data_IF_731173677571
#
_entry.id   IF_731173677571
#
_cell.length_a   1.000
_cell.length_b   1.000
_cell.length_c   1.000
_cell.angle_alpha   90.00
_cell.angle_beta   90.00
_cell.angle_gamma   90.00
#
_symmetry.space_group_name_H-M   'P 1'
#
loop_
_entity.id
_entity.type
_entity.pdbx_description
1 polymer ?
#
# COMPACT_ATOMS: atom_id res chain seq x y z
N UNK A 1 57.60 13.69 38.10
CA UNK A 1 57.02 15.14 37.25
C UNK A 1 56.97 14.48 35.53
N UNK A 2 55.70 14.39 35.43
CA UNK A 2 55.13 14.30 34.26
C UNK A 2 55.37 14.96 32.25
N UNK A 3 54.52 13.73 31.79
CA UNK A 3 53.80 13.70 30.96
C UNK A 3 54.93 13.51 29.75
N UNK A 4 54.60 13.18 28.22
CA UNK A 4 54.27 13.80 27.58
C UNK A 4 54.38 12.18 26.52
N UNK A 5 52.97 11.22 26.67
CA UNK A 5 52.68 10.20 25.52
C UNK A 5 52.14 11.01 24.55
N UNK A 6 52.38 10.32 22.96
CA UNK A 6 52.66 10.86 21.77
C UNK A 6 51.43 9.87 21.53
N UNK A 7 50.09 11.27 21.22
CA UNK A 7 48.82 10.67 20.93
C UNK A 7 48.85 10.39 19.14
N UNK A 8 49.00 8.81 18.84
CA UNK A 8 48.92 8.68 17.91
C UNK A 8 47.59 9.38 17.28
N UNK A 9 47.57 10.12 16.19
CA UNK A 9 45.84 10.44 15.72
C UNK A 9 45.43 8.90 15.28
N UNK A 10 44.55 8.52 15.73
CA UNK A 10 43.34 7.93 14.94
C UNK A 10 42.71 8.25 13.60
N UNK A 11 42.94 8.02 12.45
CA UNK A 11 42.58 8.30 11.19
C UNK A 11 40.62 8.16 11.91
N UNK A 12 40.02 8.89 11.38
CA UNK A 12 37.86 8.84 12.11
C UNK A 12 37.77 7.81 10.52
N UNK A 13 37.04 6.52 11.41
CA UNK A 13 36.46 5.81 10.18
C UNK A 13 35.67 6.36 9.07
N UNK A 14 36.30 6.46 7.35
CA UNK A 14 35.47 7.10 6.84
C UNK A 14 33.96 6.38 7.03
N UNK A 15 33.13 7.23 6.84
CA UNK A 15 31.85 6.70 7.03
C UNK A 15 31.18 5.93 5.23
N UNK A 16 31.80 4.92 5.26
CA UNK A 16 31.61 3.73 4.36
C UNK A 16 30.44 4.27 3.68
N UNK A 17 30.41 4.17 2.52
CA UNK A 17 29.40 4.72 1.13
C UNK A 17 28.68 3.27 1.43
N UNK A 18 27.30 3.79 2.00
CA UNK A 18 25.87 2.77 1.81
C UNK A 18 26.38 2.40 0.47
N UNK A 19 25.96 0.40 -0.04
CA UNK A 19 25.68 0.60 -1.22
C UNK A 19 24.72 1.27 -1.60
N UNK A 20 24.57 1.68 -3.12
CA UNK A 20 23.00 2.34 -3.28
C UNK A 20 22.31 1.24 -3.15
N UNK A 21 21.29 1.66 -2.57
CA UNK A 21 19.94 0.97 -2.28
C UNK A 21 19.49 -0.16 -3.32
N UNK A 22 19.00 -0.83 -3.52
CA UNK A 22 18.85 -1.75 -4.97
C UNK A 22 17.54 -1.41 -5.40
N UNK A 23 16.96 -1.21 -6.64
CA UNK A 23 16.29 -0.16 -6.86
C UNK A 23 15.00 -1.19 -6.95
N UNK A 24 14.11 -0.82 -5.93
CA UNK A 24 12.85 -1.57 -5.52
C UNK A 24 12.04 -1.42 -7.31
N UNK A 25 11.52 -2.41 -7.16
CA UNK A 25 10.34 -2.49 -8.53
C UNK A 25 9.40 -1.77 -7.76
N UNK A 26 8.91 -0.96 -9.19
CA UNK A 26 8.22 -0.15 -9.03
C UNK A 26 6.85 -0.83 -9.27
N UNK A 27 5.79 -0.94 -8.13
CA UNK A 27 4.47 -1.22 -7.61
C UNK A 27 3.45 -0.08 -8.12
N UNK A 28 2.26 -0.80 -8.69
CA UNK A 28 0.79 -0.01 -8.56
C UNK A 28 0.78 0.17 -7.38
N UNK A 29 0.19 1.75 -7.23
CA UNK A 29 -0.19 1.56 -5.57
C UNK A 29 -1.58 2.58 -5.85
N UNK A 30 -2.18 2.83 -4.84
CA UNK A 30 -3.34 4.07 -4.76
C UNK A 30 -2.72 4.90 -4.68
N UNK A 31 -2.87 6.26 -5.44
CA UNK A 31 -2.77 7.78 -5.29
C UNK A 31 -3.01 8.18 -3.75
N UNK A 32 -2.46 8.44 -2.79
CA UNK A 32 -2.62 8.85 -1.99
C UNK A 32 -3.36 10.04 -2.17
N UNK A 33 -2.87 11.30 -2.48
CA UNK A 33 -4.00 12.40 -2.45
C UNK A 33 -5.25 12.59 -3.45
N UNK A 34 -5.45 10.87 -4.08
CA UNK A 34 -6.39 10.71 -4.74
C UNK A 34 -7.63 9.95 -3.55
N UNK A 35 -7.18 9.53 -2.22
CA UNK A 35 -7.66 8.72 -1.81
C UNK A 35 -8.92 8.72 -0.88
N UNK A 36 -9.07 10.32 -0.83
CA UNK A 36 -10.50 10.57 0.24
C UNK A 36 -11.74 10.41 -1.32
N UNK A 37 -11.22 10.51 -2.62
CA UNK A 37 -12.27 10.71 -3.83
C UNK A 37 -12.47 8.66 -3.88
N UNK A 38 -11.53 8.33 -3.96
CA UNK A 38 -11.29 6.90 -4.12
C UNK A 38 -12.55 6.33 -2.88
N UNK A 39 -12.26 6.91 -1.90
CA UNK A 39 -13.41 6.48 -0.78
C UNK A 39 -14.27 6.82 -1.23
N UNK A 40 -15.00 8.00 -1.58
CA UNK A 40 -16.57 8.48 -1.62
C UNK A 40 -16.79 7.34 -2.55
N UNK A 41 -16.24 7.18 -3.87
CA UNK A 41 -16.48 6.60 -4.79
C UNK A 41 -16.61 4.48 -4.66
N UNK A 42 -15.65 4.38 -3.52
CA UNK A 42 -16.26 3.00 -3.16
C UNK A 42 -17.54 2.73 -2.51
N UNK A 43 -17.29 3.55 -1.58
CA UNK A 43 -18.55 3.57 -0.16
C UNK A 43 -20.01 4.06 -1.23
N UNK A 44 -20.11 4.36 -2.57
CA UNK A 44 -20.83 4.70 -3.49
C UNK A 44 -21.42 3.59 -4.22
N UNK A 45 -20.18 2.46 -4.61
CA UNK A 45 -20.43 1.39 -5.12
C UNK A 45 -21.11 0.24 -4.28
N UNK A 46 -20.44 0.09 -2.75
CA UNK A 46 -20.76 -0.56 -2.18
C UNK A 46 -22.51 -0.18 -1.18
N UNK A 47 -22.71 1.15 -1.27
CA UNK A 47 -24.05 1.32 -0.94
C UNK A 47 -25.50 1.03 -1.85
N UNK A 48 -24.84 0.90 -3.30
CA UNK A 48 -25.67 -0.14 -4.15
C UNK A 48 -26.05 -1.81 -3.92
N UNK A 49 -24.97 -2.07 -2.80
CA UNK A 49 -25.47 -3.47 -2.60
C UNK A 49 -26.08 -3.61 -1.08
N UNK A 50 -26.46 -4.96 -0.92
CA UNK A 50 -27.32 -5.94 0.41
C UNK A 50 -26.40 -5.94 0.94
N UNK A 51 -24.82 -5.88 1.29
CA UNK A 51 -23.86 -5.63 2.14
C UNK A 51 -24.35 -5.57 3.38
N UNK A 52 -23.73 -6.11 4.47
CA UNK A 52 -24.47 -5.61 5.92
C UNK A 52 -23.24 -4.26 6.47
N UNK A 53 -23.50 -3.24 6.75
CA UNK A 53 -22.22 -1.98 7.07
C UNK A 53 -21.24 -2.59 8.28
N UNK A 54 -21.08 -3.43 8.42
CA UNK A 54 -19.83 -4.26 8.99
C UNK A 54 -19.07 -5.08 8.18
N UNK A 55 -19.88 -5.30 7.20
CA UNK A 55 -18.91 -6.00 5.66
C UNK A 55 -18.36 -4.77 5.13
N UNK A 56 -19.14 -3.94 4.42
CA UNK A 56 -18.65 -2.73 4.23
C UNK A 56 -17.52 -2.00 4.22
N UNK A 57 -17.54 -1.87 5.73
CA UNK A 57 -16.55 -1.37 6.69
C UNK A 57 -15.29 -1.64 6.59
N UNK A 58 -15.46 -2.96 6.36
CA UNK A 58 -14.67 -3.99 6.79
C UNK A 58 -13.20 -4.35 5.67
N UNK A 59 -14.50 -4.76 4.33
CA UNK A 59 -13.93 -4.36 3.11
C UNK A 59 -13.70 -2.98 2.90
N UNK A 60 -13.67 -1.71 3.37
CA UNK A 60 -13.33 -0.83 2.79
C UNK A 60 -11.70 -0.68 3.39
N UNK A 61 -11.67 -0.95 4.62
CA UNK A 61 -10.67 -0.89 5.22
C UNK A 61 -9.44 -1.12 5.01
N UNK A 62 -9.39 -2.67 4.48
CA UNK A 62 -8.79 -4.09 4.29
C UNK A 62 -7.90 -3.48 3.03
N UNK A 63 -9.30 -2.92 2.09
CA UNK A 63 -9.16 -2.52 0.15
C UNK A 63 -7.91 -1.51 0.67
N UNK A 64 -8.13 -0.04 1.51
CA UNK A 64 -7.07 0.59 1.73
C UNK A 64 -6.03 0.58 2.35
N UNK A 65 -5.76 -0.45 2.91
CA UNK A 65 -4.62 -0.86 3.64
C UNK A 65 -3.55 -1.40 2.85
N UNK A 66 -4.16 -2.46 1.69
CA UNK A 66 -3.58 -3.25 1.13
C UNK A 66 -3.05 -2.45 -0.24
N UNK A 67 -3.65 -1.72 -0.54
CA UNK A 67 -3.23 -0.82 -1.91
C UNK A 67 -2.75 -0.12 -1.92
N UNK A 68 -2.32 0.94 -0.08
CA UNK A 68 -1.74 1.72 0.14
C UNK A 68 -0.50 0.63 0.63
N UNK A 69 -0.66 -0.08 0.68
CA UNK A 69 0.87 -0.78 1.67
C UNK A 69 1.75 -1.56 0.53
N UNK A 70 0.68 -2.77 0.43
CA UNK A 70 1.06 -3.69 -0.45
C UNK A 70 1.12 -3.59 -2.30
N UNK A 71 0.12 -3.19 -2.42
CA UNK A 71 -0.74 -2.69 -3.96
C UNK A 71 -1.94 -2.76 -4.22
N UNK A 72 -2.21 -2.42 -5.88
CA UNK A 72 -2.82 -2.54 -6.80
C UNK A 72 -3.38 -4.54 -6.94
N UNK A 73 -1.90 -4.61 -7.67
CA UNK A 73 -2.59 -6.32 -7.73
C UNK A 73 -2.68 -7.25 -6.72
N UNK A 74 -1.84 -7.17 -5.23
CA UNK A 74 -2.50 -7.60 -3.97
C UNK A 74 -4.19 -7.35 -3.52
N UNK A 75 -4.43 -6.05 -4.01
CA UNK A 75 -5.53 -5.37 -3.65
C UNK A 75 -6.72 -6.31 -4.43
N UNK A 76 -6.16 -6.75 -5.89
CA UNK A 76 -7.61 -7.07 -6.44
C UNK A 76 -7.62 -8.72 -6.63
N UNK A 77 -5.98 -9.75 -5.78
CA UNK A 77 -6.05 -11.02 -5.42
C UNK A 77 -7.07 -10.91 -3.85
N UNK A 78 -6.85 -9.80 -3.12
CA UNK A 78 -7.58 -9.92 -1.93
C UNK A 78 -9.15 -9.90 -2.35
N UNK A 79 -9.58 -9.16 -3.36
CA UNK A 79 -10.99 -9.02 -3.68
C UNK A 79 -11.64 -10.42 -4.76
N UNK A 80 -10.78 -10.94 -5.08
CA UNK A 80 -10.65 -12.59 -6.07
C UNK A 80 -11.08 -13.48 -4.83
N UNK A 81 -10.51 -13.50 -3.49
CA UNK A 81 -10.67 -14.50 -2.62
C UNK A 81 -11.97 -13.88 -1.66
N UNK A 82 -12.66 -12.95 -1.40
CA UNK A 82 -14.00 -12.42 -1.43
C UNK A 82 -14.64 -12.89 -2.53
N UNK A 83 -14.73 -13.27 -3.63
CA UNK A 83 -16.06 -13.70 -4.75
C UNK A 83 -15.68 -15.30 -4.24
N UNK A 84 -14.87 -15.48 -3.73
CA UNK A 84 -14.15 -17.28 -3.65
C UNK A 84 -15.28 -17.72 -2.15
N UNK A 85 -15.28 -16.50 -1.21
CA UNK A 85 -15.65 -16.71 -0.17
C UNK A 85 -17.24 -16.42 -0.18
N UNK A 86 -17.92 -15.85 -1.43
CA UNK A 86 -18.94 -15.72 -1.35
C UNK A 86 -19.92 -14.24 -0.81
N UNK A 87 -18.75 -13.44 -0.22
CA UNK A 87 -19.03 -12.17 0.07
C UNK A 87 -19.20 -11.15 -0.98
N UNK A 88 -18.70 -11.42 -2.12
CA UNK A 88 -19.06 -10.54 -3.28
C UNK A 88 -19.33 -11.12 -4.53
N UNK A 89 -20.38 -10.74 -5.58
CA UNK A 89 -20.08 -11.14 -6.64
C UNK A 89 -19.20 -10.69 -7.81
N UNK A 90 -19.29 -11.32 -8.83
CA UNK A 90 -18.12 -10.97 -9.93
C UNK A 90 -18.39 -9.73 -10.31
N UNK A 91 -19.54 -8.72 -10.59
CA UNK A 91 -20.38 -7.87 -10.78
C UNK A 91 -19.49 -6.30 -10.16
N UNK A 92 -19.53 -6.94 -8.78
CA UNK A 92 -19.07 -6.17 -7.64
C UNK A 92 -17.44 -6.32 -7.79
N UNK A 93 -16.77 -6.78 -8.41
CA UNK A 93 -15.61 -7.46 -8.55
C UNK A 93 -15.09 -6.84 -9.25
N UNK A 94 -15.76 -7.03 -10.42
CA UNK A 94 -15.41 -5.84 -11.59
C UNK A 94 -15.49 -4.29 -11.41
N UNK A 95 -16.33 -4.13 -10.95
CA UNK A 95 -16.39 -2.58 -10.61
C UNK A 95 -15.51 -2.16 -9.54
N UNK A 96 -14.95 -2.46 -8.38
CA UNK A 96 -14.68 -2.32 -7.53
C UNK A 96 -12.64 -2.73 -8.53
N UNK A 97 -12.23 -3.29 -9.18
CA UNK A 97 -11.46 -3.52 -9.74
C UNK A 97 -10.84 -2.45 -10.61
N UNK A 98 -11.91 -1.70 -11.63
CA UNK A 98 -12.04 -1.06 -12.44
C UNK A 98 -11.98 0.22 -11.55
N UNK A 99 -12.36 0.69 -10.66
CA UNK A 99 -11.96 1.50 -9.45
C UNK A 99 -10.50 2.10 -8.70
N UNK A 100 -10.00 0.56 -8.87
CA UNK A 100 -8.75 0.68 -8.15
C UNK A 100 -7.36 0.47 -9.03
N UNK A 101 -7.84 0.70 -10.67
CA UNK A 101 -6.71 0.67 -12.04
C UNK A 101 -7.01 2.62 -11.88
N UNK A 102 -8.56 2.92 -11.70
CA UNK A 102 -8.72 4.35 -12.45
C UNK A 102 -7.73 5.62 -11.24
N UNK A 103 -7.52 4.93 -9.93
CA UNK A 103 -6.69 5.67 -8.52
C UNK A 103 -5.68 5.17 -8.69
N UNK A 104 -5.10 4.14 -9.33
CA UNK A 104 -3.28 3.82 -9.41
C UNK A 104 -1.99 4.55 -10.03
N UNK A 105 -1.45 4.58 -9.16
CA UNK A 105 -0.61 5.51 -9.30
C UNK A 105 0.88 4.49 -9.72
N UNK A 106 2.39 5.05 -10.19
CA UNK A 106 3.26 3.84 -10.09
C UNK A 106 4.43 4.77 -9.06
N UNK A 107 4.50 3.52 -8.23
CA UNK A 107 5.30 4.01 -7.36
C UNK A 107 6.50 3.00 -7.11
#
# INVERSE_FOLDING_TARGET
MIILARWKTGKRPSKGRRPPAQPQKRIKKLNESRQAHFKYDLSRILSETDLEEGQKNSLTASLLVISTRRGIAEAKEYLKGKVEDGVIDESLYDKITSLLDRYSKWR
#
